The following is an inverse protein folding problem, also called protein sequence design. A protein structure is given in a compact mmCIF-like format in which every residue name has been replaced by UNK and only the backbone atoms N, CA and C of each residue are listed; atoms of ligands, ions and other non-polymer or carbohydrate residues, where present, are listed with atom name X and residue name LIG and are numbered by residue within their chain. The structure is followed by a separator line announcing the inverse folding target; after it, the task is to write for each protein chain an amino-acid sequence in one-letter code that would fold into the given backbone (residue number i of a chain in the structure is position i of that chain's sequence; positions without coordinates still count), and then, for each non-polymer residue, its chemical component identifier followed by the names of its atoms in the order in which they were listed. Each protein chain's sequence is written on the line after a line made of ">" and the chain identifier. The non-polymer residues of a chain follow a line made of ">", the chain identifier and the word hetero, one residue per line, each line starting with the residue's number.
data_IF_013388748283
#
_entry.id   IF_013388748283
#
_cell.length_a   1.000
_cell.length_b   1.000
_cell.length_c   1.000
_cell.angle_alpha   90.00
_cell.angle_beta   90.00
_cell.angle_gamma   90.00
#
_symmetry.space_group_name_H-M   'P 1'
#
loop_
_entity.id
_entity.type
_entity.pdbx_description
1 polymer ?
#
# COMPACT_ATOMS: atom_id res chain seq x y z
N UNK A 1 16.73 5.79 -20.84
CA UNK A 1 16.68 4.49 -20.32
C UNK A 1 17.21 4.08 -18.61
N UNK A 2 15.75 3.83 -18.51
CA UNK A 2 15.85 3.46 -17.34
C UNK A 2 16.01 1.70 -16.83
N UNK A 3 17.40 1.18 -16.87
CA UNK A 3 16.96 -0.33 -16.59
C UNK A 3 16.64 0.03 -15.22
N UNK A 4 15.65 -0.10 -14.93
CA UNK A 4 15.13 -0.51 -13.42
C UNK A 4 15.19 -2.12 -13.13
N UNK A 5 16.38 -2.50 -12.72
CA UNK A 5 17.21 -4.03 -12.75
C UNK A 5 15.80 -4.98 -12.43
N UNK A 6 14.92 -5.70 -13.06
CA UNK A 6 13.91 -6.26 -12.46
C UNK A 6 13.77 -7.42 -11.49
N UNK A 7 12.83 -7.19 -10.23
CA UNK A 7 13.25 -7.64 -9.40
C UNK A 7 12.07 -8.74 -9.47
N UNK A 8 13.10 -10.34 -9.41
CA UNK A 8 12.03 -11.40 -9.62
C UNK A 8 12.07 -12.62 -8.10
N UNK A 9 10.94 -12.61 -8.03
CA UNK A 9 10.36 -13.30 -7.03
C UNK A 9 11.07 -14.59 -6.83
N UNK A 10 11.43 -15.02 -5.77
CA UNK A 10 12.53 -16.26 -5.03
C UNK A 10 11.58 -17.49 -5.41
N UNK A 11 10.31 -17.82 -4.75
CA UNK A 11 9.93 -18.51 -4.89
C UNK A 11 9.24 -18.85 -6.23
N UNK A 12 8.51 -18.08 -7.43
CA UNK A 12 7.83 -18.46 -8.10
C UNK A 12 8.41 -17.99 -9.62
N UNK A 13 9.84 -17.29 -9.48
CA UNK A 13 10.78 -17.29 -10.44
C UNK A 13 9.35 -15.88 -11.48
N UNK A 14 9.01 -14.93 -11.04
CA UNK A 14 8.61 -14.17 -11.77
C UNK A 14 8.84 -12.78 -11.41
N UNK A 15 8.82 -11.94 -12.43
CA UNK A 15 9.31 -10.52 -11.73
C UNK A 15 7.99 -9.46 -11.20
N UNK A 16 8.22 -8.60 -10.68
CA UNK A 16 7.64 -7.70 -9.72
C UNK A 16 7.40 -8.26 -8.01
N UNK A 17 8.87 -8.83 -8.02
CA UNK A 17 8.80 -9.06 -6.63
C UNK A 17 9.00 -7.66 -5.50
N UNK A 18 8.16 -7.31 -5.27
CA UNK A 18 8.08 -6.01 -3.80
C UNK A 18 8.80 -6.29 -2.81
N UNK A 19 8.21 -7.19 -2.09
CA UNK A 19 8.50 -7.66 -0.85
C UNK A 19 9.51 -8.53 -0.36
N UNK A 20 9.99 -8.20 0.69
CA UNK A 20 10.82 -8.99 1.34
C UNK A 20 10.62 -10.17 2.52
N UNK A 21 11.43 -11.52 2.29
CA UNK A 21 11.11 -12.63 3.48
C UNK A 21 12.41 -12.48 3.71
N UNK A 22 12.43 -12.84 5.00
CA UNK A 22 13.53 -13.35 6.20
C UNK A 22 13.66 -14.83 6.87
N UNK A 23 14.05 -15.65 6.74
CA UNK A 23 14.18 -16.66 7.76
C UNK A 23 15.24 -16.94 8.55
N UNK A 24 14.82 -16.86 9.74
CA UNK A 24 15.96 -16.75 11.05
C UNK A 24 16.81 -15.96 10.76
N UNK A 25 16.65 -14.67 10.46
CA UNK A 25 17.18 -13.53 10.55
C UNK A 25 18.16 -13.52 9.23
N UNK A 26 18.15 -14.48 8.21
CA UNK A 26 19.08 -14.77 7.45
C UNK A 26 18.97 -14.09 5.77
N UNK A 27 19.34 -13.93 5.13
CA UNK A 27 19.33 -13.64 4.10
C UNK A 27 18.13 -12.89 3.67
N UNK A 28 17.93 -11.51 2.93
CA UNK A 28 16.39 -10.81 2.55
C UNK A 28 16.29 -11.62 0.99
N UNK A 29 15.56 -12.24 0.91
CA UNK A 29 14.83 -13.04 -0.48
C UNK A 29 14.14 -12.22 -0.94
N UNK A 30 13.84 -11.41 -2.30
CA UNK A 30 12.65 -11.01 -2.48
C UNK A 30 11.59 -12.12 -3.29
N UNK A 31 10.18 -11.31 -3.01
CA UNK A 31 9.11 -12.36 -2.89
C UNK A 31 7.95 -11.39 -3.73
N UNK A 32 6.50 -12.45 -3.81
CA UNK A 32 5.42 -11.36 -3.89
C UNK A 32 4.79 -11.63 -2.12
N UNK A 33 4.27 -10.85 -2.48
CA UNK A 33 3.73 -10.90 -0.71
C UNK A 33 2.99 -12.14 -0.45
N UNK A 34 1.84 -12.48 -1.29
CA UNK A 34 1.34 -14.11 -1.32
C UNK A 34 2.19 -15.28 -1.22
N UNK A 35 3.49 -15.01 -2.31
CA UNK A 35 4.49 -16.16 -2.00
C UNK A 35 4.87 -15.99 -0.80
N UNK A 36 5.40 -15.30 -0.36
CA UNK A 36 5.96 -14.91 0.99
C UNK A 36 5.03 -15.89 2.33
N UNK A 37 4.07 -15.01 2.44
CA UNK A 37 2.82 -15.29 3.51
C UNK A 37 2.74 -16.98 3.34
N UNK A 38 2.50 -17.44 2.15
CA UNK A 38 2.72 -19.06 2.37
C UNK A 38 3.17 -19.72 2.61
N UNK A 39 5.01 -19.54 2.11
CA UNK A 39 5.79 -20.02 3.04
C UNK A 39 6.23 -19.83 4.56
N UNK A 40 5.53 -18.60 4.94
CA UNK A 40 5.16 -18.37 6.26
C UNK A 40 4.47 -19.50 7.23
N UNK A 41 3.48 -19.67 6.40
CA UNK A 41 2.32 -20.56 6.87
C UNK A 41 2.44 -21.61 6.67
N UNK A 42 3.55 -21.79 6.47
CA UNK A 42 4.00 -23.85 6.08
C UNK A 42 5.72 -24.06 6.53
N UNK A 43 5.83 -23.24 7.15
CA UNK A 43 7.10 -22.87 7.88
C UNK A 43 6.95 -24.43 8.88
N UNK A 44 7.79 -24.81 9.12
CA UNK A 44 8.36 -26.16 10.26
C UNK A 44 8.15 -24.81 11.92
N UNK A 45 7.74 -25.75 12.57
CA UNK A 45 7.95 -25.46 14.45
C UNK A 45 8.60 -24.50 14.54
N UNK A 46 8.98 -23.15 15.58
CA UNK A 46 9.91 -23.44 15.86
C UNK A 46 11.12 -22.34 14.45
N UNK A 47 10.50 -21.77 13.82
CA UNK A 47 11.58 -21.23 12.10
C UNK A 47 10.57 -19.88 12.80
N UNK A 48 11.69 -18.87 11.94
CA UNK A 48 10.54 -17.32 12.12
C UNK A 48 11.05 -17.16 11.03
N UNK A 49 10.15 -16.94 10.37
CA UNK A 49 9.56 -16.23 9.06
C UNK A 49 8.87 -14.69 9.09
N UNK A 50 9.89 -13.47 8.85
CA UNK A 50 8.90 -12.35 7.91
C UNK A 50 8.94 -11.74 6.75
N UNK A 51 7.96 -11.22 6.71
CA UNK A 51 7.61 -11.20 5.17
C UNK A 51 7.55 -9.57 5.38
N UNK A 52 8.12 -8.48 4.58
CA UNK A 52 7.99 -7.45 5.12
C UNK A 52 7.93 -6.18 3.71
N UNK A 53 7.42 -5.31 3.33
CA UNK A 53 7.66 -4.44 2.44
C UNK A 53 9.22 -4.19 2.47
N UNK A 54 9.51 -3.79 0.89
CA UNK A 54 10.76 -3.50 0.47
C UNK A 54 10.97 -1.82 0.84
N UNK A 55 12.08 -1.82 0.89
CA UNK A 55 12.47 0.15 1.22
C UNK A 55 11.89 1.38 -0.42
N UNK A 56 11.55 0.58 -1.13
CA UNK A 56 11.30 0.94 -2.54
C UNK A 56 9.79 1.22 -2.63
N UNK A 57 9.42 0.48 -1.92
CA UNK A 57 7.40 -0.55 -1.83
C UNK A 57 7.17 1.04 -0.35
N UNK A 58 7.88 0.73 0.44
CA UNK A 58 7.74 1.79 1.74
C UNK A 58 7.42 3.36 0.94
N UNK A 59 9.11 3.81 0.36
CA UNK A 59 8.77 4.76 0.10
C UNK A 59 7.56 5.26 -0.90
N UNK A 60 6.97 4.39 -1.96
CA UNK A 60 6.28 5.02 -2.60
C UNK A 60 4.66 4.86 -1.37
N UNK A 61 4.37 4.31 -0.82
CA UNK A 61 4.12 4.42 0.20
C UNK A 61 3.19 5.67 0.95
N UNK A 62 4.57 5.94 1.62
CA UNK A 62 5.21 7.40 2.03
C UNK A 62 4.35 8.38 1.18
N UNK A 63 4.87 8.46 -0.20
CA UNK A 63 4.45 9.67 -1.11
C UNK A 63 2.99 9.78 -1.34
N UNK A 64 2.65 8.41 -1.20
CA UNK A 64 0.70 8.05 -1.66
C UNK A 64 0.27 8.64 -0.07
N UNK A 65 0.71 8.39 0.90
CA UNK A 65 -0.26 9.04 2.15
C UNK A 65 0.18 10.83 2.37
N UNK A 66 1.34 11.38 2.05
CA UNK A 66 1.77 12.92 1.82
C UNK A 66 0.63 13.32 0.80
N UNK A 67 0.24 13.20 -0.28
CA UNK A 67 -0.75 13.29 -1.03
C UNK A 67 -2.07 13.22 -0.88
N UNK A 68 -2.29 11.90 -0.02
CA UNK A 68 -3.87 12.30 0.81
C UNK A 68 -4.01 12.69 1.58
N UNK A 69 -3.01 13.04 2.22
CA UNK A 69 -2.97 14.07 3.76
C UNK A 69 -3.76 15.61 3.02
N UNK A 70 -2.63 15.83 1.84
CA UNK A 70 -2.73 17.32 0.94
C UNK A 70 -3.74 17.55 0.55
N UNK A 71 -4.69 16.41 -0.23
CA UNK A 71 -5.70 16.30 -0.83
C UNK A 71 -7.05 16.51 0.37
N UNK A 72 -7.23 15.52 1.30
CA UNK A 72 -8.11 16.40 2.70
C UNK A 72 -8.08 17.32 3.40
N UNK A 73 -6.98 18.10 3.32
CA UNK A 73 -6.51 19.20 3.71
C UNK A 73 -7.27 20.12 3.17
N UNK A 74 -7.01 20.02 1.41
CA UNK A 74 -7.83 20.47 0.38
C UNK A 74 -9.20 20.64 0.27
N UNK A 75 -9.70 19.62 0.81
CA UNK A 75 -11.06 19.28 0.60
C UNK A 75 -11.77 20.19 1.69
N UNK A 76 -11.50 19.86 2.87
CA UNK A 76 -11.83 20.87 4.37
C UNK A 76 -11.88 22.23 3.97
N UNK A 77 -10.65 22.59 3.60
CA UNK A 77 -11.20 24.34 3.07
C UNK A 77 -11.69 24.57 1.97
N UNK A 78 -12.46 24.00 1.39
CA UNK A 78 -13.32 24.05 0.12
C UNK A 78 -14.52 23.68 0.42
N UNK A 79 -15.13 23.03 1.45
CA UNK A 79 -16.30 23.10 2.22
C UNK A 79 -17.23 24.22 2.00
N UNK A 80 -18.14 24.52 1.09
CA UNK A 80 -18.86 25.84 1.15
C UNK A 80 -20.14 25.19 2.56
N UNK A 81 -20.24 25.98 3.30
CA UNK A 81 -20.77 25.95 4.30
C UNK A 81 -22.46 25.57 3.69
N UNK A 82 -22.87 24.42 4.02
CA UNK A 82 -24.40 24.21 3.91
C UNK A 82 -25.09 25.40 3.73
N UNK A 83 -25.52 25.21 2.52
CA UNK A 83 -26.69 25.85 1.93
C UNK A 83 -28.03 25.42 2.74
N UNK A 84 -28.37 26.64 3.90
CA UNK A 84 -29.85 26.23 4.36
C UNK A 84 -30.58 26.76 3.28
N UNK A 85 -31.86 25.50 2.87
CA UNK A 85 -32.82 25.55 2.27
C UNK A 85 -33.47 26.80 2.40
N UNK A 86 -33.74 27.36 1.00
CA UNK A 86 -34.75 28.18 0.55
C UNK A 86 -36.23 28.47 0.95
N UNK A 87 -36.72 29.90 1.44
CA UNK A 87 -38.23 29.77 2.26
C UNK A 87 -38.62 29.84 1.50
N UNK A 88 -40.19 29.22 1.25
CA UNK A 88 -41.52 29.23 0.78
C UNK A 88 -41.59 29.67 -0.68
N UNK A 89 -42.53 28.70 -1.30
CA UNK A 89 -43.30 28.14 -2.16
C UNK A 89 -44.75 28.92 -2.00
N UNK A 90 -45.21 30.16 -2.33
CA UNK A 90 -47.01 30.26 -2.14
C UNK A 90 -47.74 29.30 -3.54
N UNK A 91 -48.51 28.63 -2.99
CA UNK A 91 -49.09 28.05 -3.78
C UNK A 91 -50.64 29.11 -3.57
N UNK A 92 -50.59 29.07 -5.82
CA UNK A 92 -51.52 30.28 -5.94
C UNK A 92 -52.95 28.80 -6.47
N UNK A 93 -54.27 29.00 -6.01
CA UNK A 93 -55.43 28.92 -6.38
C UNK A 93 -56.47 29.66 -6.59
#
# INVERSE_FOLDING_TARGET
>A
MTNTTEVHCTVCKRPGARWVMRVDGGQRLPVHKPCGERIKASAPKGRICKVYPSQELKQEWDVRDFWADKFKSAVQKHTPAKAESPPGQPKTG
#
